data_IF_784707510317
#
_entry.id   IF_784707510317
#
_cell.length_a   1.000
_cell.length_b   1.000
_cell.length_c   1.000
_cell.angle_alpha   90.00
_cell.angle_beta   90.00
_cell.angle_gamma   90.00
#
_symmetry.space_group_name_H-M   'P 1'
#
loop_
_entity.id
_entity.type
_entity.pdbx_description
1 polymer ?
#
# COMPACT_ATOMS: atom_id res chain seq x y z
N UNK A 1 -5.53 25.15 -32.62
CA UNK A 1 -4.86 24.17 -31.47
C UNK A 1 -5.26 25.09 -30.06
N UNK A 2 -6.14 23.88 -29.85
CA UNK A 2 -6.73 24.36 -28.55
C UNK A 2 -5.54 23.98 -27.49
N UNK A 3 -5.57 25.21 -27.54
CA UNK A 3 -4.34 25.24 -25.96
C UNK A 3 -4.57 23.98 -24.35
N UNK A 4 -3.91 23.23 -24.39
CA UNK A 4 -4.33 22.38 -23.25
C UNK A 4 -4.75 22.92 -21.92
N UNK A 5 -5.83 23.26 -21.26
CA UNK A 5 -5.37 23.78 -19.81
C UNK A 5 -4.29 23.23 -19.00
N UNK A 6 -3.93 24.00 -18.33
CA UNK A 6 -2.31 23.87 -17.23
C UNK A 6 -3.30 22.48 -16.27
N UNK A 7 -4.69 22.68 -16.09
CA UNK A 7 -4.84 21.61 -15.27
C UNK A 7 -5.66 21.03 -15.71
N UNK A 8 -5.75 19.77 -15.25
CA UNK A 8 -6.92 18.35 -15.51
C UNK A 8 -7.31 18.07 -14.54
N UNK A 9 -9.04 18.14 -14.20
CA UNK A 9 -9.52 17.55 -13.19
C UNK A 9 -10.04 15.87 -13.39
N UNK A 10 -9.40 15.11 -12.85
CA UNK A 10 -9.79 13.39 -13.07
C UNK A 10 -11.07 13.54 -12.51
N UNK A 11 -12.00 13.11 -13.43
CA UNK A 11 -13.24 13.04 -13.23
C UNK A 11 -13.64 11.12 -12.20
N UNK A 12 -13.23 11.46 -11.08
CA UNK A 12 -13.13 10.34 -10.34
C UNK A 12 -14.51 9.78 -10.47
N UNK A 13 -16.12 9.65 -11.27
CA UNK A 13 -17.02 9.02 -11.08
C UNK A 13 -16.51 7.76 -12.50
N UNK A 14 -15.72 7.73 -12.86
CA UNK A 14 -15.67 7.08 -14.03
C UNK A 14 -14.89 5.73 -13.30
N UNK A 15 -14.02 5.78 -12.45
CA UNK A 15 -13.16 5.14 -11.80
C UNK A 15 -13.44 4.49 -9.98
N UNK A 16 -14.70 4.95 -10.14
CA UNK A 16 -14.89 4.90 -8.18
C UNK A 16 -15.25 3.47 -7.67
N UNK A 17 -14.96 2.25 -8.70
CA UNK A 17 -14.71 1.14 -8.36
C UNK A 17 -13.90 0.11 -7.51
N UNK A 18 -14.17 -0.70 -6.58
CA UNK A 18 -13.26 -0.65 -5.40
C UNK A 18 -12.97 -1.91 -5.74
N UNK A 19 -11.49 -2.46 -5.96
CA UNK A 19 -10.99 -3.77 -6.44
C UNK A 19 -10.58 -4.89 -5.04
N UNK A 20 -10.89 -5.96 -5.35
CA UNK A 20 -10.12 -6.26 -3.60
C UNK A 20 -9.05 -7.39 -4.42
N UNK A 21 -7.90 -6.95 -3.29
CA UNK A 21 -6.49 -7.56 -3.38
C UNK A 21 -6.82 -8.75 -2.88
N UNK A 22 -6.89 -8.86 -1.28
CA UNK A 22 -6.94 -10.01 -0.77
C UNK A 22 -8.53 -9.57 0.19
N UNK A 23 -8.79 -10.99 0.83
CA UNK A 23 -10.40 -10.60 1.77
C UNK A 23 -9.80 -9.64 2.79
N UNK A 24 -10.45 -8.51 3.02
CA UNK A 24 -10.51 -7.69 3.78
C UNK A 24 -9.61 -6.69 3.52
N UNK A 25 -9.11 -6.69 1.97
CA UNK A 25 -7.92 -5.28 1.60
C UNK A 25 -8.83 -5.14 0.03
N UNK A 26 -9.10 -4.19 0.13
CA UNK A 26 -9.52 -3.69 -1.11
C UNK A 26 -9.18 -2.30 -1.76
N UNK A 27 -9.23 -1.71 -2.98
CA UNK A 27 -8.50 -0.44 -3.63
C UNK A 27 -9.35 0.43 -4.46
N UNK A 28 -8.89 1.45 -4.64
CA UNK A 28 -9.52 2.40 -6.37
C UNK A 28 -8.33 3.09 -6.25
N UNK A 29 -8.08 3.62 -7.49
CA UNK A 29 -6.94 4.34 -8.08
C UNK A 29 -8.09 5.45 -8.41
N UNK A 30 -7.43 6.71 -7.96
CA UNK A 30 -7.28 8.01 -7.50
C UNK A 30 -6.24 8.61 -8.63
N UNK A 31 -5.11 8.32 -9.08
CA UNK A 31 -4.21 9.19 -10.11
C UNK A 31 -4.03 7.78 -10.42
N UNK A 32 -4.26 7.05 -11.88
CA UNK A 32 -3.62 5.84 -12.14
C UNK A 32 -1.97 6.88 -13.26
N UNK A 33 -1.24 5.79 -13.55
CA UNK A 33 0.19 5.67 -13.88
C UNK A 33 0.13 6.47 -15.41
N UNK A 34 -1.38 5.73 -16.18
CA UNK A 34 -1.04 6.33 -17.34
C UNK A 34 -1.73 8.02 -17.02
N UNK A 35 -2.36 8.48 -16.49
CA UNK A 35 -2.61 9.62 -16.17
C UNK A 35 -1.51 10.62 -16.03
N UNK A 36 -0.99 10.08 -14.83
CA UNK A 36 0.80 10.95 -14.32
C UNK A 36 1.52 10.62 -15.50
N UNK A 37 1.63 10.30 -16.19
CA UNK A 37 2.81 9.81 -17.47
C UNK A 37 3.90 8.91 -17.06
N UNK A 38 3.37 8.25 -15.73
CA UNK A 38 4.55 7.01 -15.58
C UNK A 38 5.10 7.91 -13.94
N UNK A 39 5.04 8.93 -13.93
CA UNK A 39 5.49 9.51 -12.43
C UNK A 39 4.94 9.30 -11.15
N UNK A 40 4.01 9.10 -11.20
CA UNK A 40 3.69 8.09 -9.82
C UNK A 40 2.31 7.48 -10.39
N UNK A 41 1.42 6.54 -9.18
CA UNK A 41 0.38 6.30 -8.92
C UNK A 41 -0.25 6.68 -7.47
N UNK A 42 -1.39 6.65 -7.55
CA UNK A 42 -2.50 7.35 -6.45
C UNK A 42 -3.34 5.96 -5.99
N UNK A 43 -3.15 5.35 -5.03
CA UNK A 43 -4.71 4.39 -4.79
C UNK A 43 -4.98 5.10 -3.23
N UNK A 44 -6.48 4.45 -3.08
CA UNK A 44 -7.17 5.39 -2.06
C UNK A 44 -6.80 3.06 -1.51
N UNK A 45 -7.14 3.11 -0.62
CA UNK A 45 -6.82 1.61 0.28
C UNK A 45 -7.20 1.32 1.60
N UNK A 46 -8.53 0.56 1.85
CA UNK A 46 -9.10 0.40 2.68
C UNK A 46 -8.78 -1.01 3.24
N UNK A 47 -8.30 -1.32 4.26
CA UNK A 47 -7.70 -2.54 5.60
C UNK A 47 -8.89 -3.04 6.54
N UNK A 48 -9.33 -4.28 6.59
CA UNK A 48 -10.23 -4.42 7.61
C UNK A 48 -9.36 -4.60 8.53
N UNK A 49 -9.98 -4.93 10.03
CA UNK A 49 -9.69 -4.98 11.02
C UNK A 49 -8.46 -6.40 11.05
N UNK A 50 -7.75 -6.13 11.77
CA UNK A 50 -6.65 -7.57 11.71
C UNK A 50 -5.78 -7.65 10.25
N UNK A 51 -6.07 -6.84 9.13
CA UNK A 51 -5.53 -6.90 8.20
C UNK A 51 -4.06 -6.44 7.62
N UNK A 52 -3.30 -7.22 6.79
CA UNK A 52 -1.97 -6.70 6.58
C UNK A 52 -1.27 -7.20 5.47
N UNK A 53 0.03 -6.96 5.33
CA UNK A 53 0.58 -7.32 4.24
C UNK A 53 1.98 -8.16 4.07
N UNK A 54 2.68 -9.46 3.29
CA UNK A 54 3.54 -9.98 3.58
C UNK A 54 4.51 -8.90 4.24
N UNK A 55 5.50 -9.12 4.78
CA UNK A 55 6.85 -8.41 4.51
C UNK A 55 7.26 -8.52 2.89
N UNK A 56 7.71 -7.73 2.67
CA UNK A 56 8.19 -7.53 0.89
C UNK A 56 9.00 -6.02 0.85
N UNK A 57 9.87 -6.46 -0.16
CA UNK A 57 9.99 -5.31 -0.92
C UNK A 57 10.30 -4.74 -2.41
N UNK A 58 9.85 -3.21 -2.10
CA UNK A 58 9.76 -2.87 -3.69
C UNK A 58 10.90 -2.48 -4.11
N UNK A 59 11.84 -2.66 -5.45
CA UNK A 59 12.81 -2.91 -5.81
C UNK A 59 12.83 -1.62 -6.41
N UNK A 60 11.86 -0.76 -7.13
CA UNK A 60 11.46 -0.19 -8.12
C UNK A 60 11.23 1.35 -7.88
N UNK A 61 9.88 1.23 -6.79
CA UNK A 61 9.29 2.40 -6.16
C UNK A 61 9.67 2.52 -4.76
N UNK A 62 9.13 4.07 -4.11
CA UNK A 62 8.97 4.52 -3.25
C UNK A 62 7.87 4.25 -2.85
N UNK A 63 7.52 4.32 -1.80
CA UNK A 63 5.67 4.01 -1.36
C UNK A 63 5.61 4.79 -0.32
N UNK A 64 4.32 5.72 -0.51
CA UNK A 64 4.16 7.09 0.56
C UNK A 64 2.96 6.78 1.30
N UNK A 65 2.52 6.30 1.98
CA UNK A 65 1.86 6.92 2.82
C UNK A 65 1.17 7.59 3.46
N UNK A 66 -0.65 7.81 3.23
CA UNK A 66 -0.78 9.13 3.86
C UNK A 66 -2.28 8.98 4.65
N UNK A 67 -2.00 8.26 5.72
CA UNK A 67 -3.07 7.99 6.65
C UNK A 67 -4.27 8.59 6.99
N UNK A 68 -6.06 8.49 6.61
CA UNK A 68 -6.89 9.07 6.32
C UNK A 68 -7.95 8.83 7.83
N UNK A 69 -8.07 7.29 8.10
CA UNK A 69 -8.57 6.93 8.88
C UNK A 69 -8.19 6.11 9.87
N UNK A 70 -8.06 5.68 10.95
CA UNK A 70 -7.34 4.67 11.98
C UNK A 70 -6.03 5.00 11.69
N UNK A 71 -5.64 3.83 12.48
CA UNK A 71 -3.93 3.57 12.58
C UNK A 71 -3.15 2.52 11.65
N UNK A 72 -2.21 3.14 10.78
CA UNK A 72 -1.57 2.37 9.92
C UNK A 72 -0.04 1.62 11.41
N UNK A 73 0.19 0.42 11.21
CA UNK A 73 1.31 -0.23 11.96
C UNK A 73 1.81 -0.48 11.01
N UNK A 74 3.42 -0.06 10.85
CA UNK A 74 4.49 -0.34 9.71
C UNK A 74 5.64 -1.43 10.38
N UNK A 75 5.89 -2.32 10.09
CA UNK A 75 7.56 -2.96 10.15
C UNK A 75 8.65 -2.81 9.37
N UNK A 76 9.61 -2.19 9.88
CA UNK A 76 11.18 -2.04 9.13
C UNK A 76 12.05 -2.84 10.07
N UNK A 77 12.01 -3.84 9.73
CA UNK A 77 13.24 -5.31 9.77
C UNK A 77 13.06 -5.35 11.40
N UNK A 78 13.27 -5.40 13.02
CA UNK A 78 12.74 -5.50 13.89
C UNK A 78 12.17 -3.91 14.48
N UNK A 79 12.67 -3.14 13.67
CA UNK A 79 11.42 -1.60 14.37
C UNK A 79 10.11 -1.85 14.25
N UNK A 80 9.00 -0.95 14.78
CA UNK A 80 7.75 -0.90 14.58
C UNK A 80 7.34 0.37 14.66
N UNK A 81 6.65 1.04 13.91
CA UNK A 81 5.63 2.70 13.95
C UNK A 81 4.37 2.43 13.65
N UNK A 82 3.88 3.43 15.01
CA UNK A 82 2.56 3.80 14.13
C UNK A 82 2.35 4.96 14.29
N UNK A 83 1.49 5.08 12.39
CA UNK A 83 1.39 6.06 12.06
C UNK A 83 -0.21 6.26 12.05
N UNK A 84 -0.86 7.25 12.77
CA UNK A 84 -1.99 7.72 13.31
C UNK A 84 -2.63 8.37 12.01
N UNK A 85 -3.86 8.58 11.70
CA UNK A 85 -4.58 9.34 11.06
C UNK A 85 -4.79 10.72 11.06
N UNK A 86 -3.48 11.68 9.89
CA UNK A 86 -3.56 12.95 9.60
C UNK A 86 -1.98 12.90 9.57
N UNK A 87 -1.58 11.62 9.28
CA UNK A 87 0.39 11.58 9.69
C UNK A 87 0.53 10.73 8.23
N UNK A 88 2.21 10.79 7.91
CA UNK A 88 2.45 10.34 6.86
C UNK A 88 3.80 9.59 7.12
N UNK A 89 3.95 8.16 6.10
CA UNK A 89 5.29 7.65 5.96
C UNK A 89 5.58 7.62 4.57
N UNK A 90 6.84 7.55 4.41
CA UNK A 90 7.87 7.42 3.24
C UNK A 90 8.16 5.84 3.41
N UNK A 91 8.36 5.12 2.70
CA UNK A 91 9.45 4.03 2.44
C UNK A 91 10.12 3.70 1.42
N UNK A 92 11.82 4.40 1.29
CA UNK A 92 12.20 3.94 -0.01
C UNK A 92 12.14 2.81 -0.47
N UNK A 93 12.28 2.77 -1.74
CA UNK A 93 13.03 1.43 -2.40
C UNK A 93 14.04 0.36 -2.38
N UNK A 94 13.67 -0.70 -2.26
CA UNK A 94 14.73 -1.49 -1.54
C UNK A 94 15.07 -1.70 -0.08
N UNK A 95 14.03 -1.21 0.90
CA UNK A 95 13.43 -1.10 2.10
C UNK A 95 12.63 -2.48 2.39
N UNK A 96 13.27 -3.34 3.18
CA UNK A 96 12.46 -5.08 3.79
C UNK A 96 10.88 -4.01 5.00
N UNK A 97 10.17 -4.56 4.21
CA UNK A 97 9.05 -3.68 5.10
C UNK A 97 7.41 -4.78 5.05
N UNK A 98 6.38 -4.23 5.95
CA UNK A 98 5.28 -4.78 6.02
C UNK A 98 4.47 -3.68 6.79
N UNK A 99 3.11 -3.73 6.46
CA UNK A 99 2.32 -2.91 7.21
C UNK A 99 0.77 -3.57 7.47
N UNK A 100 0.27 -3.51 8.31
CA UNK A 100 -0.94 -3.75 8.78
C UNK A 100 -2.04 -2.75 9.36
N UNK A 101 -2.90 -3.30 9.75
CA UNK A 101 -4.26 -2.78 10.65
C UNK A 101 -3.92 -3.70 11.74
N UNK A 102 -3.53 -2.82 13.34
CA UNK A 102 -3.67 -4.10 14.47
C UNK A 102 -5.01 -4.11 15.21
N UNK A 103 -5.99 -2.60 14.42
CA UNK A 103 -6.92 -2.30 15.38
C UNK A 103 -8.30 -3.14 15.25
N UNK A 104 -9.15 -2.67 15.67
CA UNK A 104 -10.33 -3.39 15.98
C UNK A 104 -11.73 -2.08 14.41
N UNK A 105 -11.03 -1.32 14.36
CA UNK A 105 -11.46 -0.34 13.23
C UNK A 105 -11.24 -0.44 11.88
N UNK A 106 -11.47 -0.16 10.47
CA UNK A 106 -10.86 0.20 9.55
C UNK A 106 -9.90 1.02 9.46
N UNK A 107 -8.73 0.65 8.44
CA UNK A 107 -7.32 1.78 8.34
C UNK A 107 -8.09 2.15 6.84
N UNK A 108 -7.86 3.59 7.11
CA UNK A 108 -8.22 4.06 5.57
C UNK A 108 -6.76 5.01 5.25
N UNK A 109 -6.36 4.83 3.88
CA UNK A 109 -5.27 5.42 3.40
C UNK A 109 -4.92 5.68 1.98
N UNK A 110 -4.57 7.19 1.72
CA UNK A 110 -4.26 6.96 0.78
C UNK A 110 -2.74 6.40 0.04
N UNK A 111 -2.01 5.44 -0.94
CA UNK A 111 -0.88 5.05 -1.42
C UNK A 111 -0.19 5.75 -2.34
N UNK A 112 0.82 6.01 -2.21
CA UNK A 112 1.47 6.65 -3.48
C UNK A 112 2.86 5.66 -3.81
N UNK A 113 2.69 5.83 -5.14
CA UNK A 113 4.09 4.79 -5.56
C UNK A 113 4.41 5.65 -6.68
N UNK A 114 5.94 6.25 -6.33
CA UNK A 114 6.85 6.90 -7.56
C UNK A 114 8.02 5.93 -7.64
N UNK A 115 8.35 5.62 -9.16
CA UNK A 115 7.12 6.16 -9.93
C UNK A 115 6.06 4.70 -9.99
N UNK A 116 5.15 5.25 -11.17
CA UNK A 116 3.97 4.49 -10.94
C UNK A 116 3.29 3.13 -11.63
N UNK A 117 4.31 2.41 -11.94
CA UNK A 117 4.60 1.08 -12.82
C UNK A 117 3.82 0.11 -11.31
N UNK A 118 4.37 -0.25 -10.74
CA UNK A 118 3.13 -1.29 -10.20
C UNK A 118 2.01 -1.16 -9.62
N UNK A 119 1.22 0.06 -10.35
CA UNK A 119 -0.03 -0.12 -10.52
C UNK A 119 -0.40 -1.16 -11.26
N UNK A 120 0.22 -1.96 -12.08
CA UNK A 120 -0.19 -3.09 -13.06
C UNK A 120 0.11 -4.76 -12.18
N UNK A 121 0.74 -4.66 -11.05
CA UNK A 121 0.57 -5.43 -9.99
C UNK A 121 -0.65 -5.43 -8.97
N UNK A 122 -1.35 -4.12 -8.78
CA UNK A 122 -2.77 -4.34 -8.44
C UNK A 122 -3.74 -4.78 -9.17
N UNK A 123 -3.91 -4.35 -10.25
CA UNK A 123 -4.65 -4.79 -11.35
C UNK A 123 -4.72 -6.28 -11.54
N UNK A 124 -3.64 -6.96 -11.87
CA UNK A 124 -3.44 -7.93 -12.19
C UNK A 124 -3.72 -8.82 -10.57
N UNK A 125 -3.54 -8.78 -9.49
CA UNK A 125 -3.86 -9.53 -8.46
C UNK A 125 -5.53 -9.30 -8.28
N UNK A 126 -5.86 -8.26 -8.23
CA UNK A 126 -7.58 -7.84 -8.19
C UNK A 126 -8.45 -8.87 -9.30
N UNK A 127 -7.57 -8.78 -10.67
CA UNK A 127 -7.96 -9.35 -11.78
C UNK A 127 -7.74 -11.12 -11.44
N UNK A 128 -7.16 -11.56 -10.58
CA UNK A 128 -6.31 -12.99 -9.97
C UNK A 128 -5.86 -13.52 -11.48
N UNK A 129 -5.17 -12.93 -11.76
CA UNK A 129 -3.86 -13.27 -12.78
C UNK A 129 -3.02 -15.00 -12.67
N UNK A 130 -3.08 -14.60 -11.13
CA UNK A 130 -2.35 -16.49 -11.02
C UNK A 130 -2.32 -16.21 -9.39
N UNK A 131 -2.32 -17.82 -9.22
CA UNK A 131 -2.73 -17.76 -7.88
C UNK A 131 -1.08 -18.19 -7.04
N UNK A 132 -0.20 -18.29 -7.71
CA UNK A 132 1.19 -17.47 -7.28
C UNK A 132 1.61 -16.73 -6.88
N UNK A 133 0.98 -15.95 -6.02
CA UNK A 133 1.24 -14.08 -5.13
C UNK A 133 2.72 -13.89 -5.54
N UNK A 134 3.21 -14.89 -5.04
CA UNK A 134 5.37 -14.52 -5.10
C UNK A 134 5.42 -14.20 -6.38
N UNK A 135 5.12 -15.19 -6.97
CA UNK A 135 6.24 -15.24 -8.73
C UNK A 135 5.07 -13.71 -9.51
N UNK A 136 3.67 -13.66 -9.21
CA UNK A 136 3.20 -12.32 -9.68
C UNK A 136 3.91 -10.82 -8.97
N UNK A 137 4.42 -10.94 -7.92
CA UNK A 137 4.47 -9.76 -7.46
C UNK A 137 5.92 -9.42 -8.10
N UNK A 138 6.85 -10.89 -7.45
CA UNK A 138 8.18 -10.46 -8.27
C UNK A 138 8.34 -10.19 -9.66
N UNK A 139 7.42 -10.74 -10.66
CA UNK A 139 7.29 -10.27 -12.07
C UNK A 139 6.93 -8.25 -12.42
N UNK A 140 6.50 -7.77 -11.47
CA UNK A 140 6.61 -6.67 -11.08
C UNK A 140 7.23 -5.47 -10.09
N UNK A 141 8.48 -6.39 -9.81
CA UNK A 141 9.50 -5.86 -8.90
C UNK A 141 9.06 -5.99 -7.65
N UNK A 142 8.19 -6.38 -6.79
CA UNK A 142 7.81 -6.69 -5.55
C UNK A 142 8.27 -8.06 -5.30
N UNK A 143 9.11 -8.28 -4.17
CA UNK A 143 9.64 -9.60 -3.81
C UNK A 143 8.87 -10.25 -2.21
N UNK A 144 8.41 -10.72 -1.99
CA UNK A 144 7.73 -11.02 -0.78
C UNK A 144 8.63 -12.24 -0.04
N UNK A 145 9.18 -11.49 1.17
CA UNK A 145 10.17 -12.30 1.76
C UNK A 145 10.09 -12.68 3.44
N UNK A 146 8.87 -12.62 3.48
CA UNK A 146 8.13 -13.33 5.14
C UNK A 146 6.65 -13.20 4.85
N UNK A 147 6.28 -13.70 6.23
CA UNK A 147 4.41 -13.79 6.53
C UNK A 147 4.21 -12.34 6.82
N UNK A 148 2.97 -12.27 6.68
CA UNK A 148 2.42 -10.69 7.43
C UNK A 148 2.85 -11.01 8.66
N UNK A 149 3.06 -9.56 8.84
CA UNK A 149 3.62 -9.06 10.91
C UNK A 149 1.83 -8.91 11.40
N UNK A 150 1.23 -9.32 11.86
CA UNK A 150 -0.20 -9.16 12.41
C UNK A 150 0.12 -9.19 13.93
N UNK A 151 0.95 -9.78 14.67
CA UNK A 151 0.80 -9.32 16.17
C UNK A 151 2.00 -8.28 16.62
N UNK A 152 1.53 -7.46 17.40
CA UNK A 152 2.02 -6.44 18.43
C UNK A 152 3.64 -7.75 19.20
N UNK A 153 4.67 -6.56 19.04
CA UNK A 153 5.49 -7.20 19.65
C UNK A 153 5.49 -6.93 21.35
N UNK A 154 5.34 -7.32 22.01
CA UNK A 154 5.06 -7.36 23.29
C UNK A 154 6.70 -7.00 23.56
N UNK A 155 6.81 -5.75 24.53
CA UNK A 155 7.71 -5.64 24.64
C UNK A 155 8.27 -6.60 25.86
N UNK A 156 8.68 -7.27 25.83
CA UNK A 156 9.61 -8.14 26.91
C UNK A 156 10.21 -7.46 27.85
N UNK A 157 8.98 -6.81 28.83
CA UNK A 157 8.86 -6.00 30.14
C UNK A 157 10.37 -6.44 31.18
N UNK A 158 11.34 -6.65 31.45
CA UNK A 158 12.61 -6.94 31.78
C UNK A 158 11.79 -7.26 32.99
N UNK A 159 11.84 -8.18 34.09
CA UNK A 159 11.80 -8.35 35.18
C UNK A 159 12.84 -7.79 36.12
N UNK A 160 11.67 -6.38 37.09
CA UNK A 160 12.11 -5.70 38.08
C UNK A 160 12.93 -6.61 38.88
N UNK A 161 13.86 -6.96 39.40
CA UNK A 161 14.68 -7.37 40.35
C UNK A 161 14.78 -6.40 41.60
#
# INVERSE_FOLDING_TARGET
MRSKSPIEILDHQRNDEWLQITPGERFRIRASVKETKGIYTALELIADPRNGVPMHIHQNEDEHFIVLEGTLHVAIGDKRFDVPAGSTVTISKGVTHAWCNLMDTPLRMLVVFSPGNIEELFRATAARESDDIAALASKYGTLLVGPPVLEEIHSITSPRT
#
